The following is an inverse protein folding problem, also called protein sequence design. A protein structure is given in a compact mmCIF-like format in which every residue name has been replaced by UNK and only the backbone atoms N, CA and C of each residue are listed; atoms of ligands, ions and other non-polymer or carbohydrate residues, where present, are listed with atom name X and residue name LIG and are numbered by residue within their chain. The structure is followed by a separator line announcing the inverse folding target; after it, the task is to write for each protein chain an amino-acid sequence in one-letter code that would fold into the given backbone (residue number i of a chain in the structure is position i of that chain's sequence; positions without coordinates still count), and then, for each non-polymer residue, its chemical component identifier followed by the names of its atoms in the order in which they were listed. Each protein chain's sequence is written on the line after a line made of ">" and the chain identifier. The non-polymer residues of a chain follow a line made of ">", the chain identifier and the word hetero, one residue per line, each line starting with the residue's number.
data_IF_586321700564
#
_entry.id   IF_586321700564
#
_cell.length_a   1.000
_cell.length_b   1.000
_cell.length_c   1.000
_cell.angle_alpha   90.00
_cell.angle_beta   90.00
_cell.angle_gamma   90.00
#
_symmetry.space_group_name_H-M   'P 1'
#
loop_
_entity.id
_entity.type
_entity.pdbx_description
1 polymer ?
#
# COMPACT_ATOMS: atom_id res chain seq x y z
N UNK A 1 -12.66 1.70 -8.16
CA UNK A 1 -12.62 3.10 -8.78
C UNK A 1 -12.11 3.53 -10.65
N UNK A 2 -12.89 3.49 -11.30
CA UNK A 2 -12.36 3.90 -12.65
C UNK A 2 -11.63 5.36 -13.04
N UNK A 3 -10.60 5.59 -13.00
CA UNK A 3 -9.52 7.10 -12.92
C UNK A 3 -9.75 7.89 -14.96
N UNK A 4 -10.03 6.77 -15.84
CA UNK A 4 -10.30 7.29 -16.92
C UNK A 4 -11.09 6.30 -17.54
N UNK A 5 -12.19 6.72 -18.50
CA UNK A 5 -12.94 6.28 -19.27
C UNK A 5 -12.42 5.47 -20.42
N UNK A 6 -13.10 4.43 -21.27
CA UNK A 6 -12.37 3.18 -22.16
C UNK A 6 -12.01 3.71 -23.67
N UNK A 7 -12.94 5.31 -23.77
CA UNK A 7 -12.62 6.24 -25.07
C UNK A 7 -11.13 6.87 -24.45
N UNK A 8 -10.65 7.88 -23.10
CA UNK A 8 -9.68 7.96 -23.02
C UNK A 8 -8.12 7.08 -22.92
N UNK A 9 -8.86 6.18 -22.68
CA UNK A 9 -7.44 4.85 -22.66
C UNK A 9 -7.30 3.90 -24.11
N UNK A 10 -8.09 4.13 -24.70
CA UNK A 10 -8.14 3.98 -26.50
C UNK A 10 -7.52 5.33 -26.86
N UNK A 11 -7.46 6.13 -27.10
CA UNK A 11 -6.78 7.18 -27.65
C UNK A 11 -5.49 7.42 -27.32
N UNK A 12 -5.22 7.14 -25.66
CA UNK A 12 -3.74 7.40 -24.78
C UNK A 12 -3.12 6.44 -25.74
N UNK A 13 -3.55 5.04 -25.40
CA UNK A 13 -2.83 3.94 -26.31
C UNK A 13 -2.56 3.89 -28.28
N UNK A 14 -3.76 4.55 -28.80
CA UNK A 14 -3.33 4.69 -30.30
C UNK A 14 -2.78 6.00 -30.27
N UNK A 15 -2.28 6.55 -29.31
CA UNK A 15 -1.45 8.08 -29.58
C UNK A 15 -0.18 7.45 -29.13
N UNK A 16 0.13 6.32 -28.27
CA UNK A 16 1.45 5.77 -28.08
C UNK A 16 1.57 6.14 -26.51
N UNK A 17 1.00 7.23 -26.27
CA UNK A 17 1.07 7.43 -24.93
C UNK A 17 0.72 6.65 -23.73
N UNK A 18 0.29 5.25 -23.45
CA UNK A 18 0.36 4.53 -22.75
C UNK A 18 0.51 3.10 -23.68
N UNK A 19 1.28 2.95 -22.98
CA UNK A 19 1.90 0.97 -23.16
C UNK A 19 1.02 -0.18 -22.24
N UNK A 20 1.09 -1.18 -22.66
CA UNK A 20 1.11 -2.44 -21.54
C UNK A 20 1.90 -2.50 -20.58
N UNK A 21 2.95 -1.73 -20.45
CA UNK A 21 3.76 -2.40 -19.43
C UNK A 21 3.23 -1.61 -18.62
N UNK A 22 2.96 -2.74 -17.22
CA UNK A 22 2.68 -1.73 -15.44
C UNK A 22 3.96 -1.62 -15.25
N UNK A 23 3.76 -0.94 -13.99
CA UNK A 23 4.61 -0.92 -12.43
C UNK A 23 4.98 -2.08 -11.90
N UNK A 24 4.33 -3.26 -11.83
CA UNK A 24 4.35 -4.47 -11.14
C UNK A 24 5.28 -4.77 -12.44
N UNK A 25 5.03 -4.91 -13.87
CA UNK A 25 6.12 -5.81 -14.51
C UNK A 25 7.70 -5.22 -14.85
N UNK A 26 7.73 -4.37 -14.50
CA UNK A 26 8.83 -3.62 -14.52
C UNK A 26 9.68 -4.11 -12.68
N UNK A 27 9.18 -3.72 -12.05
CA UNK A 27 9.74 -4.42 -10.78
C UNK A 27 10.23 -6.05 -11.07
N UNK A 28 9.03 -7.18 -11.12
CA UNK A 28 9.45 -8.63 -11.51
C UNK A 28 10.55 -8.77 -12.55
N UNK A 29 10.50 -7.84 -13.15
CA UNK A 29 11.81 -8.10 -14.33
C UNK A 29 13.00 -7.95 -13.78
N UNK A 30 12.84 -6.55 -13.00
CA UNK A 30 14.40 -6.31 -12.36
C UNK A 30 14.26 -7.28 -10.92
N UNK A 31 13.80 -7.63 -10.65
CA UNK A 31 13.88 -8.94 -9.60
C UNK A 31 13.70 -10.02 -10.13
N UNK A 32 13.86 -10.18 -11.46
CA UNK A 32 14.14 -11.45 -11.89
C UNK A 32 15.67 -11.45 -12.71
N UNK A 33 16.12 -10.25 -12.97
CA UNK A 33 17.43 -9.99 -13.66
C UNK A 33 18.72 -10.15 -12.58
N UNK A 34 17.98 -9.85 -11.61
CA UNK A 34 19.67 -8.65 -10.26
C UNK A 34 18.89 -9.38 -9.18
N UNK A 35 18.29 -10.45 -9.01
CA UNK A 35 17.55 -10.83 -7.64
C UNK A 35 18.63 -10.65 -6.31
N UNK A 36 20.12 -10.29 -5.80
CA UNK A 36 20.57 -10.30 -5.43
C UNK A 36 20.95 -8.68 -5.01
N UNK A 37 21.01 -7.68 -6.20
CA UNK A 37 21.10 -6.76 -5.91
C UNK A 37 20.14 -5.95 -4.93
N UNK A 38 20.78 -4.97 -4.21
CA UNK A 38 19.81 -4.30 -3.16
C UNK A 38 18.96 -3.40 -4.14
N UNK A 39 17.44 -3.57 -2.88
CA UNK A 39 16.98 -2.28 -3.96
C UNK A 39 16.15 -1.35 -3.15
N UNK A 40 15.87 -1.81 -1.42
CA UNK A 40 15.27 -0.92 -0.81
C UNK A 40 16.27 -0.84 0.59
N UNK A 41 15.92 0.35 0.96
CA UNK A 41 16.95 0.32 2.29
C UNK A 41 15.76 1.67 3.02
N UNK A 42 15.86 0.94 4.26
CA UNK A 42 14.92 2.04 5.60
C UNK A 42 15.82 3.08 5.73
N UNK A 43 15.86 4.20 6.11
CA UNK A 43 16.56 5.16 7.12
C UNK A 43 16.98 4.44 8.21
N UNK A 44 17.96 5.18 8.47
CA UNK A 44 18.71 4.62 10.10
C UNK A 44 18.22 4.95 10.88
N UNK A 45 16.76 5.96 11.24
CA UNK A 45 16.60 6.61 12.67
C UNK A 45 14.95 5.51 12.08
N UNK A 46 15.10 5.08 11.40
CA UNK A 46 13.45 3.93 11.37
C UNK A 46 12.82 3.89 13.01
N UNK A 47 13.37 3.24 14.39
CA UNK A 47 13.14 3.53 15.36
C UNK A 47 12.51 4.35 15.94
N UNK A 48 12.88 5.74 15.18
CA UNK A 48 12.08 7.11 15.47
C UNK A 48 10.88 7.08 15.30
N UNK A 49 10.45 6.45 14.54
CA UNK A 49 8.73 6.89 13.92
C UNK A 49 7.86 5.50 13.52
N UNK A 50 8.88 4.41 13.64
CA UNK A 50 7.96 3.33 13.24
C UNK A 50 8.78 1.77 13.95
N UNK A 51 8.00 0.28 14.16
CA UNK A 51 8.89 -0.60 15.24
C UNK A 51 9.43 -1.49 14.12
N UNK A 52 10.98 -1.72 14.95
CA UNK A 52 11.78 -2.96 14.47
C UNK A 52 12.91 -1.74 13.61
N UNK A 53 13.73 -2.51 13.87
CA UNK A 53 15.35 -1.90 13.18
C UNK A 53 15.15 -1.42 11.64
N UNK A 54 16.02 -0.84 11.30
CA UNK A 54 15.84 -0.54 9.97
C UNK A 54 16.39 -1.62 8.84
N UNK A 55 16.00 -1.90 7.81
CA UNK A 55 15.87 -3.21 6.95
C UNK A 55 16.71 -2.80 5.41
N UNK A 56 17.21 -3.53 5.15
CA UNK A 56 17.85 -3.56 3.80
C UNK A 56 17.69 -4.76 2.67
N UNK A 57 16.94 -4.74 2.19
CA UNK A 57 16.25 -5.84 1.18
C UNK A 57 16.77 -5.86 -0.13
N UNK A 58 17.38 -6.86 -0.27
CA UNK A 58 17.82 -7.35 -2.29
C UNK A 58 16.40 -7.36 -2.85
N UNK A 59 16.34 -7.10 -4.37
CA UNK A 59 14.99 -8.12 -5.49
C UNK A 59 14.28 -9.22 -4.92
N UNK A 60 15.48 -10.45 -4.58
CA UNK A 60 14.47 -11.26 -4.06
C UNK A 60 13.94 -11.46 -2.95
N UNK A 61 13.99 -10.56 -1.50
CA UNK A 61 13.70 -10.45 -0.23
C UNK A 61 12.00 -9.57 -0.81
N UNK A 62 12.70 -8.46 -1.76
CA UNK A 62 11.49 -7.77 -1.73
C UNK A 62 10.48 -7.96 -2.45
N UNK A 63 10.66 -8.80 -3.65
CA UNK A 63 9.46 -9.82 -4.12
C UNK A 63 8.61 -11.07 -3.63
N UNK A 64 9.76 -11.70 -2.45
CA UNK A 64 8.71 -12.80 -1.45
C UNK A 64 7.86 -11.54 -0.80
N UNK A 65 8.61 -10.32 -0.44
CA UNK A 65 7.46 -9.70 0.79
C UNK A 65 6.48 -9.16 0.03
N UNK A 66 6.55 -8.83 -0.95
CA UNK A 66 5.25 -7.90 -2.51
C UNK A 66 4.19 -9.43 -2.76
N UNK A 67 5.02 -10.43 -2.81
CA UNK A 67 4.17 -11.76 -3.21
C UNK A 67 3.17 -12.20 -2.04
N UNK A 68 3.87 -11.97 -0.79
CA UNK A 68 3.25 -12.27 0.57
C UNK A 68 2.00 -11.35 0.48
N UNK A 69 2.07 -10.38 0.36
CA UNK A 69 1.24 -9.31 1.03
C UNK A 69 -0.02 -8.86 -0.10
N UNK A 70 0.47 -9.41 -1.99
CA UNK A 70 -0.63 -9.48 -2.75
C UNK A 70 -1.53 -10.60 -1.62
N UNK A 71 -0.77 -11.54 -1.80
CA UNK A 71 -2.20 -12.90 -0.70
C UNK A 71 -2.38 -12.61 0.01
N UNK A 72 -2.32 -11.78 0.75
CA UNK A 72 -2.90 -11.25 2.09
C UNK A 72 -4.19 -9.99 1.98
N UNK A 73 -3.74 -9.29 0.92
CA UNK A 73 -4.61 -8.39 -0.02
C UNK A 73 -6.07 -9.35 -0.59
N UNK A 74 -5.82 -9.87 -1.64
CA UNK A 74 -6.52 -11.50 -2.26
C UNK A 74 -7.52 -11.79 -1.13
N UNK A 75 -6.56 -12.24 -0.02
CA UNK A 75 -7.15 -13.10 1.24
C UNK A 75 -8.68 -12.50 1.32
N UNK A 76 -8.04 -10.92 1.77
CA UNK A 76 -9.17 -10.09 2.24
C UNK A 76 -10.11 -9.45 1.20
N UNK A 77 -10.15 -9.98 0.18
CA UNK A 77 -10.93 -9.67 -0.84
C UNK A 77 -10.82 -8.54 -1.73
N UNK A 78 -10.11 -7.70 -1.65
CA UNK A 78 -9.25 -6.94 -2.63
C UNK A 78 -8.24 -7.02 -3.78
N UNK A 79 -9.02 -6.30 -4.62
CA UNK A 79 -8.70 -6.90 -6.06
C UNK A 79 -8.67 -5.89 -6.95
N UNK A 80 -8.72 -5.82 -8.41
CA UNK A 80 -8.30 -4.81 -9.08
C UNK A 80 -9.35 -3.56 -8.82
N UNK A 81 -9.52 -2.62 -9.41
CA UNK A 81 -9.93 -1.07 -9.38
C UNK A 81 -10.43 -0.85 -7.86
N UNK A 82 -9.93 -1.71 -6.85
CA UNK A 82 -10.84 -1.37 -5.31
C UNK A 82 -9.44 -0.37 -4.80
N UNK A 83 -9.91 0.47 -3.94
CA UNK A 83 -9.29 1.10 -3.31
C UNK A 83 -8.74 0.74 -1.73
N UNK A 84 -7.26 0.89 -2.00
CA UNK A 84 -6.54 1.17 -0.58
C UNK A 84 -6.15 2.26 -0.02
N UNK A 85 -6.61 2.53 1.33
CA UNK A 85 -5.99 3.90 1.60
C UNK A 85 -4.75 3.42 2.83
N UNK A 86 -3.11 3.63 2.71
CA UNK A 86 -2.19 3.53 3.43
C UNK A 86 -1.90 5.09 4.13
N UNK A 87 -1.77 4.46 5.22
CA UNK A 87 -0.93 5.65 6.01
C UNK A 87 0.07 4.85 7.27
N UNK A 88 1.48 4.71 6.44
CA UNK A 88 2.27 3.94 6.95
C UNK A 88 3.53 5.30 6.86
N UNK A 89 4.48 5.36 7.60
CA UNK A 89 5.82 6.23 6.78
C UNK A 89 6.63 5.69 6.07
N UNK A 90 7.52 6.19 5.50
CA UNK A 90 8.60 6.05 4.57
C UNK A 90 9.33 4.59 5.14
N UNK A 91 9.14 3.57 5.02
CA UNK A 91 9.29 2.65 5.68
C UNK A 91 9.31 1.34 4.24
N UNK A 92 10.29 0.51 4.43
CA UNK A 92 10.43 -0.55 3.31
C UNK A 92 9.04 -1.26 2.92
N UNK A 93 7.55 -1.49 3.87
CA UNK A 93 6.90 -2.12 4.28
C UNK A 93 6.08 -1.54 3.26
N UNK A 94 5.88 -0.15 3.25
CA UNK A 94 5.59 1.04 2.43
C UNK A 94 5.71 0.85 1.20
N UNK A 95 6.56 0.74 0.33
CA UNK A 95 6.84 0.30 -0.75
C UNK A 95 6.75 -1.65 -1.03
N UNK A 96 6.80 -1.96 -0.67
CA UNK A 96 6.68 -3.52 -0.73
C UNK A 96 4.87 -3.62 -0.84
N UNK A 97 4.17 -2.99 -0.14
CA UNK A 97 3.14 -3.03 -0.24
C UNK A 97 2.40 -2.45 -1.26
N UNK A 98 2.58 -1.11 -1.52
CA UNK A 98 2.59 -0.98 -2.92
C UNK A 98 2.75 -1.07 -4.26
N UNK A 99 3.69 -2.29 -4.58
CA UNK A 99 4.26 -2.98 -5.62
C UNK A 99 3.32 -4.22 -5.23
N UNK A 100 2.73 -4.56 -4.11
CA UNK A 100 1.69 -5.81 -3.78
C UNK A 100 0.31 -5.52 -4.44
N UNK A 101 -0.10 -4.35 -4.21
CA UNK A 101 -1.22 -3.77 -4.48
C UNK A 101 -1.37 -3.30 -6.09
N UNK A 102 0.22 -2.83 -6.34
CA UNK A 102 -0.13 -2.75 -8.38
C UNK A 102 -0.05 -4.24 -9.08
N UNK A 103 0.69 -5.34 -8.14
CA UNK A 103 0.36 -6.79 -8.68
C UNK A 103 -0.94 -6.98 -9.12
N UNK A 104 -1.69 -6.78 -7.75
CA UNK A 104 -3.52 -7.36 -8.08
C UNK A 104 -3.99 -6.28 -8.82
N UNK A 105 -3.93 -5.01 -9.49
CA UNK A 105 -4.62 -4.16 -10.05
C UNK A 105 -4.85 -3.13 -8.50
N UNK A 106 -5.11 -3.68 -7.64
CA UNK A 106 -5.65 -2.58 -6.59
C UNK A 106 -4.49 -1.46 -6.61
N UNK A 107 -5.80 0.11 -6.33
CA UNK A 107 -5.48 1.29 -6.57
C UNK A 107 -5.10 1.78 -5.07
N UNK A 108 -3.76 2.50 -4.73
CA UNK A 108 -3.51 2.85 -3.46
C UNK A 108 -3.59 4.49 -3.81
N UNK A 109 -3.88 4.79 -2.10
CA UNK A 109 -3.79 6.37 -1.79
C UNK A 109 -3.39 6.31 -0.48
N UNK A 110 -2.10 6.63 -0.86
CA UNK A 110 -1.37 6.85 0.48
C UNK A 110 -1.34 8.11 1.23
N UNK A 111 -1.93 8.06 2.41
CA UNK A 111 -1.85 9.28 3.36
C UNK A 111 -0.83 9.83 4.01
N UNK A 112 -0.93 10.65 4.63
CA UNK A 112 0.12 11.24 5.35
C UNK A 112 -0.13 11.22 7.19
N UNK A 113 0.85 10.34 7.48
CA UNK A 113 0.68 10.05 9.32
C UNK A 113 0.63 10.89 9.79
N UNK A 114 0.41 12.20 9.39
CA UNK A 114 0.07 13.13 10.27
C UNK A 114 -1.52 13.38 10.35
N UNK A 115 -2.33 12.83 9.37
CA UNK A 115 -4.08 13.09 9.10
C UNK A 115 -4.46 12.25 10.62
N UNK A 116 -5.73 12.64 10.65
CA UNK A 116 -6.54 12.54 11.72
C UNK A 116 -8.19 12.09 11.72
N UNK A 117 -8.87 12.06 12.19
CA UNK A 117 -10.18 11.72 11.81
C UNK A 117 -10.92 12.49 10.81
N UNK A 118 -10.41 13.71 10.87
CA UNK A 118 -11.37 15.09 9.96
C UNK A 118 -10.47 14.87 7.96
N UNK A 119 -9.18 14.88 8.36
CA UNK A 119 -8.47 14.57 7.22
C UNK A 119 -9.16 13.00 6.29
N UNK A 120 -8.70 12.30 7.65
CA UNK A 120 -9.33 10.85 6.62
C UNK A 120 -10.62 10.72 6.38
N UNK A 121 -11.50 11.53 7.24
CA UNK A 121 -12.95 11.25 7.18
C UNK A 121 -13.50 11.57 6.00
N UNK A 122 -12.90 13.39 5.18
CA UNK A 122 -12.93 13.72 4.05
C UNK A 122 -12.12 12.79 2.67
N UNK A 123 -11.38 12.62 3.14
CA UNK A 123 -10.57 11.05 2.21
C UNK A 123 -11.44 10.31 1.57
N UNK A 124 -11.85 9.28 2.95
CA UNK A 124 -12.75 8.78 2.36
C UNK A 124 -14.33 8.41 1.55
N UNK A 125 -14.94 10.00 2.18
CA UNK A 125 -15.47 10.37 1.22
C UNK A 125 -15.41 10.20 -0.04
N UNK A 126 -14.61 10.75 -0.59
CA UNK A 126 -13.91 10.94 -1.83
C UNK A 126 -13.16 9.68 -2.63
N UNK A 127 -12.55 8.49 -2.29
CA UNK A 127 -11.76 7.51 -2.82
C UNK A 127 -12.75 6.44 -2.05
N UNK A 128 -13.63 6.11 -1.56
CA UNK A 128 -14.36 5.30 -1.32
C UNK A 128 -13.94 3.89 -0.78
N UNK A 129 -12.67 3.97 0.32
CA UNK A 129 -11.49 2.87 0.29
C UNK A 129 -12.08 1.36 0.48
N UNK A 130 -12.10 0.74 0.26
CA UNK A 130 -12.19 -1.04 0.40
C UNK A 130 -11.46 -1.32 1.93
N UNK A 131 -10.45 -0.82 1.63
CA UNK A 131 -9.82 -0.87 3.27
C UNK A 131 -8.38 -0.14 3.92
N UNK A 132 -8.30 0.29 4.96
CA UNK A 132 -7.38 1.10 5.51
C UNK A 132 -6.23 0.27 6.08
N UNK A 133 -4.99 0.61 6.07
CA UNK A 133 -3.49 0.21 6.06
C UNK A 133 -2.74 0.68 6.90
N UNK A 134 -2.57 0.62 8.58
CA UNK A 134 -1.66 1.25 8.92
C UNK A 134 -0.81 0.11 10.09
N UNK A 135 0.31 0.55 10.50
CA UNK A 135 1.44 0.34 11.46
C UNK A 135 0.79 0.05 12.90
N UNK A 136 1.16 -0.91 13.20
CA UNK A 136 0.37 -0.90 14.85
C UNK A 136 1.21 -0.19 15.85
N UNK A 137 2.20 -0.17 15.43
CA UNK A 137 3.17 0.77 16.15
C UNK A 137 3.80 2.18 15.41
N UNK A 138 3.37 3.08 15.15
CA UNK A 138 3.70 4.53 14.56
C UNK A 138 3.73 5.48 16.18
N UNK A 139 5.29 6.40 16.09
CA UNK A 139 5.48 7.46 17.08
C UNK A 139 4.25 8.19 17.12
N UNK A 140 4.24 9.06 17.77
CA UNK A 140 3.07 10.27 18.23
C UNK A 140 1.54 10.27 17.99
N UNK A 141 0.85 8.75 18.21
CA UNK A 141 -0.68 8.61 17.81
C UNK A 141 -0.85 7.48 18.32
N UNK A 142 -2.05 7.21 18.70
CA UNK A 142 -3.15 6.17 18.24
C UNK A 142 -3.68 5.87 16.92
N UNK A 143 -3.41 5.62 15.65
CA UNK A 143 -4.09 5.53 14.48
C UNK A 143 -4.51 4.91 14.50
N UNK A 144 -4.70 3.52 14.83
CA UNK A 144 -6.07 2.39 15.10
C UNK A 144 -7.24 3.23 15.60
N UNK A 145 -7.05 3.59 16.83
CA UNK A 145 -8.15 4.13 17.39
C UNK A 145 -8.75 5.13 16.94
N UNK A 146 -7.93 6.00 15.99
CA UNK A 146 -8.75 6.95 15.58
C UNK A 146 -9.19 7.35 14.30
N UNK A 147 -8.70 5.93 13.54
CA UNK A 147 -9.22 5.67 12.28
C UNK A 147 -10.62 4.85 12.58
N UNK A 148 -10.79 3.98 13.59
CA UNK A 148 -11.65 2.25 13.97
C UNK A 148 -13.17 2.78 14.03
N UNK A 149 -13.96 4.18 14.14
CA UNK A 149 -15.23 5.19 14.20
C UNK A 149 -15.51 4.66 12.80
N UNK A 150 -14.56 5.25 11.84
CA UNK A 150 -14.79 5.59 10.31
C UNK A 150 -14.57 4.26 9.65
N UNK A 151 -13.94 3.36 9.76
CA UNK A 151 -13.91 2.09 9.03
C UNK A 151 -15.04 1.39 9.72
N UNK A 152 -15.95 1.70 10.49
CA UNK A 152 -17.25 0.86 11.22
C UNK A 152 -18.29 1.64 10.12
N UNK A 153 -18.22 3.13 9.73
CA UNK A 153 -19.50 3.66 8.92
C UNK A 153 -19.21 3.06 8.08
N UNK A 154 -17.97 3.35 7.38
CA UNK A 154 -17.78 2.49 5.72
C UNK A 154 -17.81 1.37 5.87
N UNK A 155 -17.88 0.47 6.43
CA UNK A 155 -17.25 -0.93 6.17
C UNK A 155 -16.02 -1.06 5.41
N UNK A 156 -14.84 -0.13 6.00
CA UNK A 156 -13.53 -0.62 5.81
C UNK A 156 -13.23 -1.36 6.43
N UNK A 157 -11.93 -2.24 5.56
CA UNK A 157 -11.33 -3.16 6.12
C UNK A 157 -9.74 -2.85 7.14
N UNK A 158 -9.83 -3.18 8.19
CA UNK A 158 -8.45 -2.57 8.63
C UNK A 158 -7.49 -3.66 8.34
N UNK A 159 -6.43 -3.31 8.38
CA UNK A 159 -5.33 -3.99 7.82
C UNK A 159 -4.28 -3.61 8.57
N UNK A 160 -3.44 -4.17 9.21
CA UNK A 160 -2.00 -3.38 10.14
C UNK A 160 -0.60 -4.00 9.98
N UNK A 161 0.39 -3.77 9.80
CA UNK A 161 1.72 -3.95 9.61
C UNK A 161 2.24 -3.52 10.62
N UNK A 162 2.46 -5.02 11.39
CA UNK A 162 4.08 -4.77 12.72
C UNK A 162 3.53 -5.79 14.03
N UNK A 163 4.21 -5.68 14.95
CA UNK A 163 3.54 -6.40 16.09
C UNK A 163 2.08 -6.28 16.58
N UNK A 164 1.92 -6.98 17.03
CA UNK A 164 0.75 -6.60 18.28
C UNK A 164 -0.64 -6.36 17.41
N UNK A 165 -0.77 -7.02 16.28
CA UNK A 165 -2.03 -6.45 15.28
C UNK A 165 -2.97 -6.87 16.92
N UNK A 166 -4.45 -5.91 15.99
CA UNK A 166 -5.46 -6.12 17.48
C UNK A 166 -6.17 -7.42 16.24
N UNK A 167 -6.99 -8.34 17.22
CA UNK A 167 -7.51 -9.48 16.96
C UNK A 167 -8.75 -9.61 15.82
N UNK A 168 -9.12 -7.93 15.16
CA UNK A 168 -10.43 -7.75 14.49
C UNK A 168 -9.38 -6.89 12.97
N UNK A 169 -8.13 -7.21 12.76
CA UNK A 169 -7.34 -6.23 12.08
C UNK A 169 -7.59 -7.45 10.96
#
# INVERSE_FOLDING_TARGET
>A
MIVAGEEKRRNFREAGWWGDQTLADLFFANATKHPERLTLIDAPNRPDFAFGAPRRLTYAQMREEVERFAGALLAAGIGKDDVIVIQLPNMTEFVSLYFAAATIGAIVSPVAVQYRTHELSAMFGIVEPKAFICGTQMKGADHIGTVRPLLQRGNIKLMTIGPDAPSDA
#
